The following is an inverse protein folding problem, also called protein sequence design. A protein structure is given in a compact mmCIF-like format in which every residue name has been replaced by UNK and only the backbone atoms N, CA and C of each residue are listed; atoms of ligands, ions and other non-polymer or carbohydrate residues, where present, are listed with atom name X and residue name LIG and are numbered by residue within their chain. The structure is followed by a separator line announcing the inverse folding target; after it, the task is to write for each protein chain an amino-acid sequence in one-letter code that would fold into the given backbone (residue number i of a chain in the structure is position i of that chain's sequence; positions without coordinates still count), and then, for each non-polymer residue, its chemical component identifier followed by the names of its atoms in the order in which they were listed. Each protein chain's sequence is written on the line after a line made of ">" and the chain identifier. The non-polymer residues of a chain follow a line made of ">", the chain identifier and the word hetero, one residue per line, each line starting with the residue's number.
data_IF_678562469312
#
_entry.id   IF_678562469312
#
_cell.length_a   1.000
_cell.length_b   1.000
_cell.length_c   1.000
_cell.angle_alpha   90.00
_cell.angle_beta   90.00
_cell.angle_gamma   90.00
#
_symmetry.space_group_name_H-M   'P 1'
#
loop_
_entity.id
_entity.type
_entity.pdbx_description
1 polymer ?
#
# COMPACT_ATOMS: atom_id res chain seq x y z
N UNK A 1 -17.91 20.63 0.79
CA UNK A 1 -16.12 21.40 1.46
C UNK A 1 -16.25 22.67 2.28
N UNK A 2 -17.21 23.19 2.18
CA UNK A 2 -17.24 25.07 2.12
C UNK A 2 -17.21 24.44 4.54
N UNK A 3 -18.45 23.80 4.83
CA UNK A 3 -17.97 23.41 6.12
C UNK A 3 -16.98 23.27 7.16
N UNK A 4 -16.57 21.90 6.00
CA UNK A 4 -15.61 21.84 6.69
C UNK A 4 -14.30 22.70 6.49
N UNK A 5 -13.87 23.27 5.38
CA UNK A 5 -13.26 24.51 5.13
C UNK A 5 -13.07 25.64 6.45
N UNK A 6 -14.19 25.87 6.71
CA UNK A 6 -14.36 26.62 7.66
C UNK A 6 -14.53 26.28 9.43
N UNK A 7 -14.75 25.15 10.14
CA UNK A 7 -14.54 24.10 10.83
C UNK A 7 -12.34 24.46 11.11
N UNK A 8 -12.14 23.94 9.79
CA UNK A 8 -10.70 23.54 9.59
C UNK A 8 -10.11 25.15 9.93
N UNK A 9 -10.51 26.29 9.44
CA UNK A 9 -10.31 27.66 9.77
C UNK A 9 -10.79 28.10 11.25
N UNK A 10 -11.47 27.61 12.02
CA UNK A 10 -11.98 27.63 13.35
C UNK A 10 -10.93 27.12 14.18
N UNK A 11 -10.44 25.83 13.66
CA UNK A 11 -9.77 25.28 14.60
C UNK A 11 -8.33 24.56 13.99
N UNK A 12 -7.38 25.72 13.90
CA UNK A 12 -5.59 25.82 13.17
C UNK A 12 -5.01 24.47 13.79
N UNK A 13 -4.30 23.55 12.59
CA UNK A 13 -3.95 22.90 13.58
C UNK A 13 -4.03 21.56 14.10
N UNK A 14 -6.02 21.29 14.11
CA UNK A 14 -6.15 19.53 14.35
C UNK A 14 -5.95 18.93 13.21
N UNK A 15 -4.72 18.38 13.09
CA UNK A 15 -3.89 17.21 12.38
C UNK A 15 -5.53 16.48 11.62
N UNK A 16 -6.36 15.68 12.33
CA UNK A 16 -7.19 14.90 11.72
C UNK A 16 -8.54 16.17 11.11
N UNK A 17 -9.03 17.36 11.32
CA UNK A 17 -9.40 18.14 10.65
C UNK A 17 -9.08 18.72 9.35
N UNK A 18 -7.46 18.67 9.17
CA UNK A 18 -6.90 19.24 8.22
C UNK A 18 -6.35 17.60 7.37
N UNK A 19 -5.78 16.43 7.68
CA UNK A 19 -5.68 15.64 6.74
C UNK A 19 -7.80 15.02 6.56
N UNK A 20 -8.83 15.23 7.27
CA UNK A 20 -10.24 15.04 6.52
C UNK A 20 -10.40 15.77 5.43
N UNK A 21 -10.14 17.03 5.55
CA UNK A 21 -9.94 18.03 4.20
C UNK A 21 -9.38 18.02 2.97
N UNK A 22 -8.13 17.48 3.29
CA UNK A 22 -7.06 16.86 2.53
C UNK A 22 -7.44 15.86 1.73
N UNK A 23 -8.11 14.74 2.64
CA UNK A 23 -8.78 13.59 1.47
C UNK A 23 -10.17 14.45 0.78
N UNK A 24 -10.78 15.48 1.63
CA UNK A 24 -11.83 15.84 0.72
C UNK A 24 -11.77 16.97 -0.57
N UNK A 25 -10.84 17.15 -0.92
CA UNK A 25 -10.59 18.08 -1.70
C UNK A 25 -10.24 17.13 -2.70
N UNK A 26 -9.02 16.46 -2.39
CA UNK A 26 -8.79 14.85 -3.40
C UNK A 26 -9.82 14.19 -4.06
N UNK A 27 -10.72 14.09 -3.74
CA UNK A 27 -11.84 13.31 -3.62
C UNK A 27 -12.91 14.16 -4.79
N UNK A 28 -12.69 15.44 -4.60
CA UNK A 28 -13.03 16.59 -5.43
C UNK A 28 -12.76 16.92 -6.63
N UNK A 29 -11.59 16.28 -6.74
CA UNK A 29 -10.53 16.83 -7.79
C UNK A 29 -9.32 17.83 -7.15
N UNK A 30 -9.66 18.14 -6.39
CA UNK A 30 -8.92 19.63 -6.19
C UNK A 30 -7.47 19.01 -5.69
N UNK A 31 -6.79 18.56 -7.00
CA UNK A 31 -5.29 17.83 -6.21
C UNK A 31 -4.37 19.05 -5.99
N UNK A 32 -4.57 19.81 -6.58
CA UNK A 32 -3.32 20.91 -5.98
C UNK A 32 -2.98 21.54 -4.41
N UNK A 33 -4.48 21.73 -3.76
CA UNK A 33 -5.00 22.09 -2.93
C UNK A 33 -4.98 20.58 -1.91
N UNK A 34 -5.63 19.68 -2.12
CA UNK A 34 -4.99 18.38 -1.72
C UNK A 34 -2.98 18.15 -1.04
N UNK A 35 -2.68 18.40 -2.18
CA UNK A 35 -1.03 18.19 -2.18
C UNK A 35 -0.46 18.90 -1.31
N UNK A 36 -0.65 20.20 -1.29
CA UNK A 36 -0.43 21.24 -0.49
C UNK A 36 -0.50 20.91 1.04
N UNK A 37 -1.88 20.53 1.69
CA UNK A 37 -2.13 20.49 2.71
C UNK A 37 -1.50 18.84 3.18
N UNK A 38 -1.50 17.80 2.34
CA UNK A 38 -0.97 16.46 2.74
C UNK A 38 0.22 16.89 3.18
N UNK A 39 1.07 17.81 2.02
CA UNK A 39 2.38 17.79 2.01
C UNK A 39 2.51 18.85 3.65
N UNK A 40 2.05 19.76 4.00
CA UNK A 40 2.08 20.63 4.87
C UNK A 40 2.17 19.53 6.45
N UNK A 41 1.13 18.89 6.28
CA UNK A 41 0.80 17.41 7.27
C UNK A 41 2.10 16.70 7.26
N UNK A 42 2.34 16.04 6.23
CA UNK A 42 4.06 15.58 6.30
C UNK A 42 5.01 16.20 6.88
N UNK A 43 5.20 17.54 6.62
CA UNK A 43 6.34 18.49 6.85
C UNK A 43 6.66 18.34 8.94
N UNK A 44 5.07 18.53 9.15
CA UNK A 44 4.87 18.32 10.54
C UNK A 44 5.10 17.18 11.45
N UNK A 45 4.57 15.70 10.71
CA UNK A 45 4.23 14.55 10.86
C UNK A 45 4.93 13.88 10.28
N UNK A 46 6.37 13.54 10.04
CA UNK A 46 6.94 12.67 8.63
C UNK A 46 6.94 11.31 8.85
N UNK A 47 6.49 10.49 9.93
CA UNK A 47 5.92 9.09 10.85
C UNK A 47 4.47 8.71 10.62
N UNK A 48 3.87 9.53 10.22
CA UNK A 48 2.46 9.74 10.94
C UNK A 48 1.95 8.88 9.88
N UNK A 49 1.24 7.73 10.05
CA UNK A 49 0.72 6.41 9.69
C UNK A 49 -0.42 6.99 8.83
N UNK A 50 -1.41 7.40 9.58
CA UNK A 50 -2.94 8.32 8.61
C UNK A 50 -2.64 8.93 7.53
N UNK A 51 -1.62 10.19 8.26
CA UNK A 51 -1.15 11.08 6.85
C UNK A 51 -0.44 10.31 5.79
N UNK A 52 0.02 9.68 5.53
CA UNK A 52 0.83 9.34 4.51
C UNK A 52 0.36 8.14 3.87
N UNK A 53 -0.70 6.85 4.75
CA UNK A 53 -1.43 6.39 3.75
C UNK A 53 -2.67 6.54 3.48
N UNK A 54 -3.07 7.68 3.81
CA UNK A 54 -4.22 8.52 3.35
C UNK A 54 -4.15 9.18 1.72
N UNK A 55 -2.67 9.91 2.02
CA UNK A 55 -2.20 10.65 0.56
C UNK A 55 -2.11 9.46 -0.34
N UNK A 56 -0.98 8.45 -0.18
CA UNK A 56 -0.59 7.41 -0.58
C UNK A 56 -1.35 6.74 -1.58
N UNK A 57 -2.97 6.76 -0.90
CA UNK A 57 -4.09 6.37 -1.43
C UNK A 57 -4.45 7.42 -2.59
N UNK A 58 -4.71 8.36 -2.26
CA UNK A 58 -4.93 9.31 -3.16
C UNK A 58 -4.19 10.13 -4.09
N UNK A 59 -2.88 9.98 -4.07
CA UNK A 59 -2.30 9.73 -5.38
C UNK A 59 -1.96 8.35 -6.05
N UNK A 60 -2.33 7.16 -5.67
CA UNK A 60 -2.60 6.46 -6.22
C UNK A 60 -3.64 5.74 -7.28
N UNK A 61 -4.65 6.65 -6.95
CA UNK A 61 -6.22 7.11 -7.28
C UNK A 61 -6.12 7.70 -8.56
N UNK A 62 -5.08 8.49 -8.57
CA UNK A 62 -4.79 8.95 -10.38
C UNK A 62 -4.05 8.36 -11.23
N UNK A 63 -3.81 7.24 -11.32
CA UNK A 63 -3.22 6.21 -12.25
C UNK A 63 -1.69 6.61 -13.25
N UNK A 64 -1.68 7.75 -12.59
CA UNK A 64 -0.08 8.01 -13.33
C UNK A 64 1.13 7.55 -12.42
N UNK A 65 1.99 7.25 -13.27
CA UNK A 65 3.11 6.80 -12.89
C UNK A 65 4.05 8.26 -12.09
N UNK A 66 3.67 9.27 -12.30
CA UNK A 66 4.40 10.18 -11.31
C UNK A 66 3.96 10.05 -9.97
N UNK A 67 2.84 10.37 -9.79
CA UNK A 67 1.82 10.27 -8.39
C UNK A 67 2.04 8.89 -7.84
N UNK A 68 2.20 7.87 -8.63
CA UNK A 68 2.64 6.40 -8.06
C UNK A 68 4.00 6.31 -7.51
N UNK A 69 5.00 7.17 -7.78
CA UNK A 69 6.71 7.18 -7.03
C UNK A 69 6.45 7.84 -6.48
N UNK A 70 5.67 9.62 -6.29
CA UNK A 70 5.23 9.66 -4.94
C UNK A 70 4.55 9.76 -3.97
N UNK A 71 3.82 8.50 -3.97
CA UNK A 71 3.04 7.56 -2.84
C UNK A 71 3.87 6.66 -2.49
N UNK A 72 4.94 6.39 -3.42
CA UNK A 72 5.67 5.18 -2.90
C UNK A 72 6.97 6.40 -1.74
N UNK A 73 7.51 7.49 -1.79
CA UNK A 73 7.97 8.31 -1.72
C UNK A 73 7.65 8.79 -0.17
N UNK A 74 6.03 8.78 0.31
CA UNK A 74 5.44 9.17 1.46
C UNK A 74 5.51 8.06 2.30
N UNK A 75 5.51 6.84 1.93
CA UNK A 75 5.15 5.72 2.50
C UNK A 75 6.59 4.97 3.11
N UNK A 76 8.02 5.67 2.79
CA UNK A 76 8.80 5.16 2.71
C UNK A 76 9.72 5.09 4.48
N UNK A 77 9.20 6.19 5.04
CA UNK A 77 9.26 6.25 6.25
C UNK A 77 8.72 5.10 6.82
N UNK A 78 7.75 4.53 6.78
CA UNK A 78 6.96 3.75 7.71
C UNK A 78 7.28 2.52 7.61
N UNK A 79 8.41 1.73 6.32
CA UNK A 79 8.89 0.88 6.10
C UNK A 79 9.70 0.58 6.98
N UNK A 80 10.07 0.40 7.95
CA UNK A 80 11.11 0.04 8.44
C UNK A 80 10.42 -1.00 10.23
N UNK A 81 9.11 -0.60 10.28
CA UNK A 81 7.88 -0.77 11.16
C UNK A 81 6.92 -1.54 10.38
N UNK A 82 6.31 -2.03 9.42
CA UNK A 82 5.12 -2.12 8.64
C UNK A 82 5.02 -2.99 7.69
N UNK A 83 6.19 -4.36 8.30
CA UNK A 83 6.70 -5.60 7.62
C UNK A 83 4.99 -6.08 7.74
N UNK A 84 4.54 -6.01 9.15
CA UNK A 84 3.66 -6.82 9.67
C UNK A 84 1.90 -6.09 9.13
N UNK A 85 1.53 -5.33 8.48
CA UNK A 85 0.88 -4.49 8.45
C UNK A 85 0.07 -4.53 6.90
N UNK A 86 -0.98 -5.50 7.13
CA UNK A 86 -1.82 -5.59 5.99
C UNK A 86 -2.27 -4.27 5.13
N UNK A 87 -2.18 -3.07 5.64
CA UNK A 87 -3.39 -2.02 5.17
C UNK A 87 -2.16 -1.00 4.17
N UNK A 88 -0.50 -1.46 5.10
CA UNK A 88 0.28 -0.14 4.44
C UNK A 88 0.84 -1.59 3.64
N UNK A 89 1.12 -2.88 3.16
CA UNK A 89 1.18 -3.75 2.51
C UNK A 89 0.20 -3.57 0.93
N UNK A 90 -0.66 -3.30 1.33
CA UNK A 90 -1.88 -3.08 -0.06
C UNK A 90 -1.72 -1.93 -0.91
N UNK A 91 -1.17 -0.99 -0.11
CA UNK A 91 -1.69 0.44 -0.27
C UNK A 91 0.07 0.79 -0.86
N UNK A 92 0.92 0.16 -0.24
CA UNK A 92 2.16 0.26 -1.21
C UNK A 92 2.58 -0.65 -2.41
N UNK A 93 1.44 -1.45 -2.34
CA UNK A 93 1.43 -2.63 -3.99
C UNK A 93 1.23 -1.55 -4.83
N UNK A 94 -0.49 -1.07 -4.30
CA UNK A 94 -1.28 -0.37 -5.45
C UNK A 94 -0.51 1.19 -5.94
N UNK A 95 0.55 1.78 -4.95
CA UNK A 95 1.28 2.73 -5.23
C UNK A 95 2.43 2.25 -5.78
N UNK A 96 3.13 1.14 -5.92
CA UNK A 96 4.18 0.61 -6.98
C UNK A 96 3.72 0.48 -7.93
N UNK A 97 2.52 -0.59 -8.26
CA UNK A 97 1.99 -0.84 -9.85
C UNK A 97 1.38 0.67 -10.42
N UNK A 98 0.95 1.59 -9.95
CA UNK A 98 0.62 2.79 -11.30
C UNK A 98 1.87 3.46 -11.04
N UNK A 99 3.09 3.29 -9.82
CA UNK A 99 4.66 4.11 -10.90
C UNK A 99 4.95 2.99 -11.54
N UNK A 100 4.78 2.03 -12.04
CA UNK A 100 5.47 0.85 -13.18
C UNK A 100 6.62 -0.10 -12.25
N UNK A 101 6.35 -0.22 -10.64
CA UNK A 101 7.21 -1.26 -10.28
C UNK A 101 6.80 -2.10 -9.85
N UNK A 102 6.13 -3.27 -11.26
CA UNK A 102 5.45 -4.18 -10.94
C UNK A 102 5.85 -5.61 -9.78
N UNK A 103 7.34 -5.71 -9.82
CA UNK A 103 8.38 -6.17 -9.10
C UNK A 103 7.79 -6.25 -7.38
N UNK A 104 7.86 -4.91 -7.43
CA UNK A 104 7.57 -4.83 -5.46
C UNK A 104 6.16 -4.49 -5.95
N UNK A 105 5.50 -4.60 -6.52
CA UNK A 105 3.71 -4.53 -6.34
C UNK A 105 3.31 -5.48 -6.16
N UNK A 106 4.05 -6.98 -6.78
CA UNK A 106 3.79 -8.53 -6.90
C UNK A 106 4.01 -8.95 -5.78
N UNK A 107 5.66 -8.29 -4.83
CA UNK A 107 6.28 -8.49 -3.32
C UNK A 107 4.74 -8.65 -2.22
N UNK A 108 4.68 -6.84 -2.43
CA UNK A 108 3.51 -6.51 -1.11
C UNK A 108 2.04 -6.74 -1.12
N UNK A 109 1.18 -7.47 -2.91
CA UNK A 109 0.53 -7.80 -2.50
C UNK A 109 0.33 -9.48 -2.01
N UNK A 110 1.38 -10.10 -2.59
CA UNK A 110 1.43 -11.02 -1.45
C UNK A 110 1.49 -11.18 -0.51
N UNK A 111 2.20 -10.39 0.17
CA UNK A 111 2.32 -9.84 1.67
C UNK A 111 0.73 -9.45 1.98
N UNK A 112 0.46 -8.57 1.77
CA UNK A 112 -1.13 -8.21 1.94
C UNK A 112 -2.00 -8.94 1.80
N UNK A 113 -1.57 -10.45 0.86
CA UNK A 113 -2.64 -11.49 1.24
C UNK A 113 -2.29 -12.33 2.35
N UNK A 114 -0.83 -12.49 2.19
CA UNK A 114 -0.84 -13.69 3.59
C UNK A 114 -1.03 -13.00 4.67
N UNK A 115 -0.99 -11.95 5.27
CA UNK A 115 -1.08 -10.64 6.54
C UNK A 115 -2.91 -11.10 6.67
N UNK A 116 -3.55 -10.81 5.25
CA UNK A 116 -5.06 -10.74 5.32
C UNK A 116 -5.91 -12.66 5.50
N UNK A 117 -4.38 -13.37 6.39
CA UNK A 117 -5.25 -14.83 6.26
C UNK A 117 -5.40 -15.70 4.92
N UNK A 118 -4.90 -15.41 3.35
CA UNK A 118 -4.90 -15.76 2.22
C UNK A 118 -3.43 -16.26 1.96
N UNK A 119 -3.05 -17.09 2.67
CA UNK A 119 -2.05 -17.70 2.42
C UNK A 119 -1.18 -18.62 1.24
N UNK A 120 -2.43 -19.38 0.96
CA UNK A 120 -2.26 -19.86 -0.49
C UNK A 120 -2.30 -18.70 -1.78
N UNK A 121 -3.28 -17.65 -1.98
CA UNK A 121 -3.43 -17.22 -2.76
C UNK A 121 -1.73 -16.05 -2.97
N UNK A 122 -1.09 -16.08 -1.39
CA UNK A 122 -0.18 -15.24 -1.20
C UNK A 122 0.89 -16.09 -2.24
N UNK A 123 1.58 -17.47 -2.21
CA UNK A 123 1.91 -18.39 -2.46
C UNK A 123 1.76 -18.61 -4.10
N UNK A 124 0.51 -18.46 -4.39
CA UNK A 124 0.61 -18.36 -5.57
C UNK A 124 1.07 -17.10 -6.55
N UNK A 125 1.01 -16.13 -5.95
CA UNK A 125 1.04 -15.00 -6.59
C UNK A 125 2.72 -14.43 -6.59
N UNK A 126 3.06 -14.97 -5.58
CA UNK A 126 4.81 -15.25 -5.39
C UNK A 126 5.25 -15.97 -6.23
N UNK A 127 4.96 -17.29 -6.68
CA UNK A 127 5.10 -18.27 -7.77
C UNK A 127 5.33 -17.84 -8.77
N UNK A 128 3.98 -17.09 -9.49
CA UNK A 128 3.62 -16.00 -10.76
C UNK A 128 4.55 -14.81 -10.71
N UNK A 129 5.09 -14.35 -9.58
CA UNK A 129 6.20 -13.38 -9.73
C UNK A 129 7.46 -14.26 -9.99
N UNK A 130 7.84 -14.97 -9.39
CA UNK A 130 9.14 -15.88 -9.50
C UNK A 130 9.35 -15.97 -10.58
N UNK A 131 8.65 -16.53 -12.02
CA UNK A 131 8.68 -16.76 -13.14
C UNK A 131 9.17 -15.71 -14.12
N UNK A 132 8.80 -14.41 -13.24
CA UNK A 132 9.08 -12.85 -14.56
C UNK A 132 10.42 -13.28 -14.78
N UNK A 133 10.68 -12.30 -16.22
CA UNK A 133 12.19 -12.48 -16.60
C UNK A 133 12.86 -11.52 -15.90
N UNK A 134 11.86 -10.04 -15.97
CA UNK A 134 12.44 -8.99 -15.31
C UNK A 134 12.81 -9.14 -13.68
N UNK A 135 12.59 -9.81 -12.89
CA UNK A 135 12.97 -10.78 -12.05
C UNK A 135 14.63 -10.50 -11.45
N UNK A 136 14.82 -9.41 -11.06
CA UNK A 136 16.51 -9.14 -10.37
C UNK A 136 17.33 -10.23 -9.46
N UNK A 137 18.18 -10.76 -9.51
CA UNK A 137 19.14 -11.37 -8.44
C UNK A 137 18.54 -11.41 -7.00
N UNK A 138 18.70 -10.17 -6.49
CA UNK A 138 18.14 -10.12 -5.26
C UNK A 138 16.55 -10.17 -5.07
N UNK A 139 15.95 -9.40 -5.90
CA UNK A 139 14.51 -9.75 -5.79
C UNK A 139 14.01 -11.17 -5.77
N UNK A 140 14.64 -12.17 -6.82
CA UNK A 140 14.45 -13.10 -6.92
C UNK A 140 14.38 -13.70 -5.33
N UNK A 141 16.09 -14.24 -4.84
CA UNK A 141 16.18 -14.24 -3.54
C UNK A 141 15.04 -14.02 -2.57
N UNK A 142 14.92 -12.73 -2.41
CA UNK A 142 13.52 -12.58 -1.75
C UNK A 142 12.31 -13.24 -2.02
N UNK A 143 11.70 -13.01 -3.10
CA UNK A 143 10.15 -13.84 -3.10
C UNK A 143 10.69 -15.31 -2.70
N UNK A 144 11.97 -16.27 -3.28
CA UNK A 144 12.09 -17.46 -3.21
C UNK A 144 11.98 -17.79 -1.60
N UNK A 145 13.31 -17.18 -0.63
CA UNK A 145 12.78 -17.12 1.05
C UNK A 145 11.15 -16.90 1.39
N UNK A 146 10.13 -15.98 0.56
CA UNK A 146 9.07 -16.21 1.25
C UNK A 146 8.30 -17.36 0.68
N UNK A 147 8.34 -17.72 -0.05
CA UNK A 147 7.83 -18.83 -0.74
C UNK A 147 8.02 -20.32 0.46
N UNK A 148 9.07 -20.03 0.29
CA UNK A 148 10.00 -21.06 1.52
C UNK A 148 9.19 -20.68 2.98
N UNK A 149 8.91 -19.59 3.37
CA UNK A 149 8.48 -18.99 4.90
C UNK A 149 6.91 -19.68 4.79
N UNK A 150 6.25 -19.62 3.64
CA UNK A 150 4.87 -19.54 3.76
C UNK A 150 4.30 -20.93 3.73
N UNK A 151 4.88 -21.78 2.96
CA UNK A 151 4.47 -22.78 2.12
C UNK A 151 4.20 -23.71 3.71
N UNK A 152 4.51 -23.85 4.35
CA UNK A 152 4.45 -25.12 5.88
C UNK A 152 2.82 -24.93 6.18
N UNK A 153 3.09 -23.08 6.35
CA UNK A 153 1.08 -22.92 6.55
C UNK A 153 0.09 -23.63 5.64
N UNK A 154 0.35 -23.28 4.44
CA UNK A 154 -0.60 -23.42 3.14
C UNK A 154 -0.83 -25.25 3.58
N UNK A 155 0.46 -25.87 3.05
CA UNK A 155 0.41 -27.49 3.64
C UNK A 155 -0.62 -27.97 5.13
N UNK A 156 -0.38 -26.98 5.80
CA UNK A 156 -0.96 -26.83 6.74
C UNK A 156 -2.61 -27.02 6.94
N UNK A 157 -2.70 -26.20 6.09
CA UNK A 157 -4.46 -25.67 5.79
C UNK A 157 -5.20 -26.54 5.00
N UNK A 158 -4.17 -26.74 4.32
CA UNK A 158 -4.86 -27.93 2.84
C UNK A 158 -4.61 -29.71 3.82
N UNK A 159 -3.91 -29.60 4.88
CA UNK A 159 -4.15 -30.89 6.00
C UNK A 159 -5.60 -30.65 6.29
N UNK A 160 -5.85 -29.55 6.82
CA UNK A 160 -6.99 -29.36 7.62
C UNK A 160 -8.37 -29.19 6.79
N UNK A 161 -8.30 -29.42 5.37
CA UNK A 161 -9.63 -29.32 4.35
C UNK A 161 -9.62 -27.77 3.90
N UNK A 162 -9.00 -26.70 4.82
CA UNK A 162 -8.93 -25.60 4.36
C UNK A 162 -8.69 -25.37 2.79
N UNK A 163 -8.89 -24.54 1.81
CA UNK A 163 -8.64 -23.81 0.58
C UNK A 163 -8.85 -22.80 0.03
N UNK A 164 -8.05 -21.70 -0.56
CA UNK A 164 -8.77 -20.57 -1.02
C UNK A 164 -9.02 -20.83 -2.43
N UNK A 165 -10.46 -20.37 -2.72
CA UNK A 165 -11.17 -21.16 -4.15
C UNK A 165 -10.62 -19.62 -4.47
N UNK A 166 -10.30 -18.54 -4.67
CA UNK A 166 -10.03 -17.09 -5.59
C UNK A 166 -8.22 -17.75 -5.48
N UNK A 167 -7.33 -18.42 -4.98
CA UNK A 167 -6.25 -18.75 -5.37
C UNK A 167 -6.16 -19.51 -6.54
N UNK A 168 -7.19 -20.04 -7.32
CA UNK A 168 -7.42 -20.71 -8.59
C UNK A 168 -7.64 -20.24 -9.64
N UNK A 169 -7.81 -18.21 -9.30
CA UNK A 169 -7.94 -17.15 -10.48
C UNK A 169 -7.46 -16.93 -10.46
N UNK A 170 -5.87 -16.79 -9.87
CA UNK A 170 -4.91 -16.01 -10.68
C UNK A 170 -3.80 -17.03 -11.04
#
# INVERSE_FOLDING_TARGET
>A
LPALAALAAERPGDAWLELTLAEAEARAGDHGAADARFEALLRKTPTSRPVALTYARALAERGNAAAGRRAQAVLRPLMAGAGDDAVFQRTFARASEVAGDLVRAGEAHAEAAYLGGRPELALVQLNNLKKREDLDYYARARVEARIAAITPTVLELRRQGIRDEDAKRD
#
